data_IF_140039313595
#
_entry.id   IF_140039313595
#
_cell.length_a   1.000
_cell.length_b   1.000
_cell.length_c   1.000
_cell.angle_alpha   90.00
_cell.angle_beta   90.00
_cell.angle_gamma   90.00
#
_symmetry.space_group_name_H-M   'P 1'
#
loop_
_entity.id
_entity.type
_entity.pdbx_description
1 polymer ?
#
# COMPACT_ATOMS: atom_id res chain seq x y z
N UNK A 1 -7.97 -5.58 9.18
CA UNK A 1 -7.25 -4.43 9.65
C UNK A 1 -6.74 -4.26 10.86
N UNK A 2 -5.23 -4.02 11.44
CA UNK A 2 -5.18 -3.77 13.09
C UNK A 2 -5.18 -2.42 13.41
N UNK A 3 -4.93 -1.35 12.75
CA UNK A 3 -5.14 0.19 13.01
C UNK A 3 -6.52 0.77 12.42
N UNK A 4 -6.84 1.33 14.05
CA UNK A 4 -7.93 2.43 14.22
C UNK A 4 -8.30 3.30 13.46
N UNK A 5 -9.52 3.74 12.93
CA UNK A 5 -9.98 5.11 12.10
C UNK A 5 -9.22 6.07 12.99
N UNK A 6 -8.10 7.07 12.52
CA UNK A 6 -7.82 8.21 13.93
C UNK A 6 -9.04 8.96 14.47
N UNK A 7 -9.26 9.24 15.43
CA UNK A 7 -9.91 10.42 16.03
C UNK A 7 -10.55 11.14 15.48
N UNK A 8 -11.48 11.49 15.23
CA UNK A 8 -12.04 12.65 14.04
C UNK A 8 -12.05 12.59 13.13
N UNK A 9 -11.37 11.37 12.27
CA UNK A 9 -11.70 10.62 10.87
C UNK A 9 -12.79 9.71 10.66
N UNK A 10 -13.27 9.74 9.70
CA UNK A 10 -13.95 8.75 9.44
C UNK A 10 -13.95 7.89 8.02
N UNK A 11 -14.65 6.87 7.64
CA UNK A 11 -13.60 5.93 7.12
C UNK A 11 -14.16 6.97 5.05
N UNK A 12 -15.11 8.11 5.56
CA UNK A 12 -15.09 8.25 3.77
C UNK A 12 -13.57 9.51 3.60
N UNK A 13 -12.99 9.91 4.64
CA UNK A 13 -12.31 10.73 4.79
C UNK A 13 -11.03 10.47 4.19
N UNK A 14 -10.94 8.93 4.86
CA UNK A 14 -9.87 8.18 4.55
C UNK A 14 -9.72 7.21 3.07
N UNK A 15 -11.30 7.09 2.78
CA UNK A 15 -11.29 6.35 1.35
C UNK A 15 -11.08 8.21 0.24
N UNK A 16 -11.50 9.25 0.43
CA UNK A 16 -10.99 10.47 -0.29
C UNK A 16 -9.36 10.73 -0.32
N UNK A 17 -8.40 10.17 0.77
CA UNK A 17 -7.38 10.81 1.09
C UNK A 17 -6.50 9.26 -0.23
N UNK A 18 -7.20 8.11 0.28
CA UNK A 18 -6.69 6.93 -0.37
C UNK A 18 -6.90 6.54 -2.28
N UNK A 19 -8.00 7.52 -2.24
CA UNK A 19 -8.25 8.01 -3.89
C UNK A 19 -7.26 9.11 -4.13
N UNK A 20 -7.28 10.45 -4.00
CA UNK A 20 -6.50 11.26 -3.97
C UNK A 20 -4.78 10.58 -4.28
N UNK A 21 -4.70 10.05 -3.31
CA UNK A 21 -2.52 9.45 -3.28
C UNK A 21 -2.86 8.85 -4.75
N UNK A 22 -3.90 8.08 -4.47
CA UNK A 22 -3.91 6.66 -5.52
C UNK A 22 -3.52 7.87 -7.09
N UNK A 23 -4.27 8.65 -7.11
CA UNK A 23 -4.34 9.25 -8.88
C UNK A 23 -2.76 9.91 -8.63
N UNK A 24 -2.50 10.79 -7.83
CA UNK A 24 -0.82 11.25 -7.93
C UNK A 24 -0.28 10.50 -8.04
N UNK A 25 -0.02 9.02 -6.98
CA UNK A 25 1.36 8.28 -7.11
C UNK A 25 0.82 7.63 -8.65
N UNK A 26 0.43 7.22 -9.25
CA UNK A 26 -0.27 6.00 -10.45
C UNK A 26 -0.42 7.40 -11.59
N UNK A 27 -0.53 8.12 -11.61
CA UNK A 27 -0.94 8.91 -12.73
C UNK A 27 -2.21 8.81 -13.26
N UNK A 28 -3.33 8.36 -12.24
CA UNK A 28 -4.94 7.75 -12.68
C UNK A 28 -5.30 9.09 -12.82
N UNK A 29 -6.57 9.07 -13.72
CA UNK A 29 -7.70 10.53 -13.76
C UNK A 29 -8.48 10.16 -12.77
N UNK A 30 -8.92 9.04 -12.63
CA UNK A 30 -9.95 8.29 -11.11
C UNK A 30 -9.28 7.43 -11.03
N UNK A 31 -10.01 7.04 -9.73
CA UNK A 31 -10.26 5.15 -9.06
C UNK A 31 -11.58 4.80 -9.17
N UNK A 32 -11.86 3.85 -9.82
CA UNK A 32 -13.30 2.87 -10.22
C UNK A 32 -14.17 3.15 -8.55
N UNK A 33 -14.82 3.10 -8.59
CA UNK A 33 -16.16 2.77 -7.16
C UNK A 33 -15.71 1.82 -6.84
N UNK A 34 -15.95 0.66 -7.96
CA UNK A 34 -15.27 -0.65 -7.22
C UNK A 34 -14.53 -0.88 -6.47
N UNK A 35 -13.39 -0.23 -6.64
CA UNK A 35 -11.90 -0.38 -5.84
C UNK A 35 -12.38 0.44 -4.79
N UNK A 36 -12.64 1.88 -4.54
CA UNK A 36 -13.44 1.76 -3.54
C UNK A 36 -13.84 1.60 -2.21
N UNK A 37 -14.74 0.95 -3.07
CA UNK A 37 -16.00 -0.01 -2.35
C UNK A 37 -15.08 -1.31 -1.59
N UNK A 38 -13.82 -2.00 -2.28
CA UNK A 38 -12.92 -2.99 -1.65
C UNK A 38 -12.32 -2.15 -0.51
N UNK A 39 -12.16 -1.09 -0.52
CA UNK A 39 -11.01 -0.34 0.40
C UNK A 39 -12.10 -0.25 1.09
N UNK A 40 -13.17 0.68 1.11
CA UNK A 40 -14.19 0.29 2.43
C UNK A 40 -14.43 -0.23 3.08
N UNK A 41 -14.92 -1.83 2.86
CA UNK A 41 -14.96 -2.84 3.14
C UNK A 41 -14.13 -3.51 3.96
N UNK A 42 -12.45 -3.47 3.92
CA UNK A 42 -11.28 -3.31 4.50
C UNK A 42 -11.18 -2.64 5.71
N UNK A 43 -11.35 -0.79 5.22
CA UNK A 43 -10.95 -0.04 6.37
C UNK A 43 -12.58 0.02 7.49
N UNK A 44 -13.35 -0.93 7.10
CA UNK A 44 -14.51 -1.36 8.39
C UNK A 44 -14.57 -2.45 8.69
N UNK A 45 -13.12 -3.17 8.74
CA UNK A 45 -12.42 -4.36 9.20
C UNK A 45 -13.81 -6.00 8.06
N UNK A 46 -13.84 -5.74 7.66
CA UNK A 46 -14.99 -6.88 6.93
C UNK A 46 -14.02 -7.33 6.00
N UNK A 47 -14.30 -8.61 5.39
CA UNK A 47 -13.85 -9.32 4.69
C UNK A 47 -14.16 -8.91 3.47
N UNK A 48 -13.57 -9.34 2.53
CA UNK A 48 -13.92 -8.64 1.01
C UNK A 48 -13.72 -9.97 -0.21
N UNK A 49 -14.40 -10.38 -0.94
CA UNK A 49 -14.00 -11.01 -2.09
C UNK A 49 -14.36 -10.34 -3.49
N UNK A 50 -13.12 -9.62 -4.19
CA UNK A 50 -13.51 -8.96 -5.40
C UNK A 50 -13.26 -9.82 -6.38
N UNK A 51 -14.37 -9.88 -7.48
CA UNK A 51 -14.28 -10.35 -8.73
C UNK A 51 -14.32 -9.25 -9.84
N UNK A 52 -13.11 -9.41 -10.93
CA UNK A 52 -12.90 -7.85 -11.62
C UNK A 52 -11.96 -8.96 -12.60
N UNK A 53 -12.62 -8.04 -14.06
CA UNK A 53 -11.52 -8.97 -15.22
C UNK A 53 -10.07 -8.77 -14.99
N UNK A 54 -9.06 -9.62 -15.59
CA UNK A 54 -7.71 -9.41 -15.83
C UNK A 54 -8.00 -8.19 -16.56
N UNK A 55 -6.76 -7.46 -16.22
CA UNK A 55 -6.41 -6.01 -16.73
C UNK A 55 -7.42 -4.78 -16.21
N UNK A 56 -8.34 -5.49 -15.14
CA UNK A 56 -9.38 -4.46 -14.79
C UNK A 56 -9.04 -3.91 -13.51
N UNK A 57 -7.65 -3.76 -13.53
CA UNK A 57 -7.15 -2.83 -11.90
C UNK A 57 -6.95 -3.48 -11.28
N UNK A 58 -7.55 -4.33 -10.95
CA UNK A 58 -7.64 -5.07 -9.55
C UNK A 58 -6.67 -5.23 -8.03
N UNK A 59 -5.25 -4.60 -8.79
CA UNK A 59 -4.07 -4.65 -7.79
C UNK A 59 -3.79 -3.12 -7.12
N UNK A 60 -4.85 -2.32 -8.00
CA UNK A 60 -4.82 -1.09 -7.13
C UNK A 60 -6.00 -1.28 -5.88
N UNK A 61 -6.50 -1.91 -6.19
CA UNK A 61 -7.78 -2.13 -5.19
C UNK A 61 -7.17 -3.02 -3.34
N UNK A 62 -5.64 -3.59 -3.64
CA UNK A 62 -4.91 -3.89 -2.76
C UNK A 62 -4.41 -3.02 -2.00
N UNK A 63 -3.43 -1.79 -2.85
CA UNK A 63 -3.10 -1.14 -2.37
C UNK A 63 -3.39 0.82 -1.57
N UNK A 64 -5.05 0.48 -1.98
CA UNK A 64 -5.81 1.51 -1.53
C UNK A 64 -5.74 1.88 0.56
N UNK A 65 -5.86 0.78 0.82
CA UNK A 65 -6.07 0.52 2.18
C UNK A 65 -4.36 0.99 2.90
N UNK A 66 -3.94 0.90 1.98
CA UNK A 66 -2.08 0.87 2.27
C UNK A 66 -1.95 2.50 2.28
N UNK A 67 -2.77 2.98 0.95
CA UNK A 67 -2.99 4.57 0.96
C UNK A 67 -3.55 5.91 1.88
N UNK A 68 -4.98 4.74 1.96
CA UNK A 68 -5.49 5.62 3.31
C UNK A 68 -4.53 5.79 4.65
N UNK A 69 -4.10 4.95 5.15
CA UNK A 69 -2.95 5.25 6.38
C UNK A 69 -1.97 5.54 6.56
N UNK A 70 -1.43 5.79 5.08
CA UNK A 70 0.08 6.39 4.79
C UNK A 70 -0.32 7.94 5.56
N UNK A 71 0.60 8.48 6.00
CA UNK A 71 0.91 9.99 6.27
C UNK A 71 2.22 10.14 6.13
N UNK A 72 3.06 11.09 5.25
CA UNK A 72 4.21 11.66 4.68
C UNK A 72 4.58 12.14 5.48
N UNK A 73 3.55 13.18 6.66
CA UNK A 73 3.66 13.78 7.66
C UNK A 73 4.20 13.57 9.17
N UNK A 74 3.51 11.80 9.49
CA UNK A 74 3.78 11.46 10.78
C UNK A 74 5.37 11.22 11.36
N UNK A 75 5.97 11.66 11.91
CA UNK A 75 7.58 11.84 12.06
C UNK A 75 7.48 10.48 12.77
N UNK A 76 6.55 9.61 13.03
CA UNK A 76 6.58 8.51 14.08
C UNK A 76 6.57 7.24 12.82
N UNK A 77 7.72 6.67 12.99
CA UNK A 77 8.38 5.49 12.35
C UNK A 77 7.72 4.56 12.56
N UNK A 78 7.24 4.64 13.53
CA UNK A 78 6.87 3.02 14.59
C UNK A 78 5.30 2.38 14.21
N UNK A 79 4.43 3.43 13.49
CA UNK A 79 3.37 2.90 13.33
C UNK A 79 2.75 3.34 11.77
N UNK A 80 3.31 2.90 10.78
CA UNK A 80 3.61 3.21 9.49
C UNK A 80 2.79 1.57 8.80
N UNK A 81 1.67 2.09 8.24
CA UNK A 81 0.73 0.89 7.78
C UNK A 81 1.15 -0.05 7.17
N UNK A 82 0.80 -1.15 6.97
CA UNK A 82 1.62 -2.31 6.44
C UNK A 82 0.69 -3.31 5.56
N UNK A 83 0.72 -3.35 4.07
CA UNK A 83 -0.41 -4.48 3.41
C UNK A 83 0.61 -5.89 3.34
N UNK A 84 0.60 -6.71 3.86
CA UNK A 84 0.69 -8.19 2.91
C UNK A 84 0.22 -8.59 1.64
N UNK A 85 0.36 -8.97 0.89
CA UNK A 85 -0.24 -9.38 -0.38
C UNK A 85 0.58 -10.76 -0.62
N UNK A 86 -0.49 -11.58 -0.96
CA UNK A 86 0.28 -13.00 -1.15
C UNK A 86 -0.58 -13.48 -2.55
N UNK A 87 1.06 -13.61 -3.51
CA UNK A 87 0.78 -13.96 -4.61
C UNK A 87 1.38 -15.39 -5.06
N UNK A 88 1.29 -16.56 -6.03
CA UNK A 88 1.81 -17.52 -6.29
C UNK A 88 3.09 -17.21 -7.35
N UNK A 89 2.91 -16.18 -7.43
CA UNK A 89 3.94 -16.00 -8.80
C UNK A 89 5.26 -14.99 -8.31
N UNK A 90 5.97 -15.68 -7.98
CA UNK A 90 7.59 -14.94 -7.69
C UNK A 90 7.89 -13.65 -8.83
N UNK A 91 8.19 -13.94 -9.78
CA UNK A 91 8.16 -12.98 -11.25
C UNK A 91 6.71 -11.64 -11.10
N UNK A 92 6.20 -11.84 -10.35
CA UNK A 92 4.90 -10.94 -10.63
C UNK A 92 4.98 -10.23 -9.35
N UNK A 93 5.01 -10.69 -8.08
CA UNK A 93 6.03 -10.19 -6.92
C UNK A 93 7.06 -9.03 -7.28
N UNK A 94 8.24 -9.81 -7.78
CA UNK A 94 8.74 -9.20 -7.70
C UNK A 94 8.69 -7.46 -9.20
N UNK A 95 7.79 -7.97 -9.51
CA UNK A 95 7.58 -6.48 -10.88
C UNK A 95 7.05 -5.83 -10.25
N UNK A 96 5.76 -6.02 -9.10
CA UNK A 96 4.87 -5.16 -8.45
C UNK A 96 5.46 -4.24 -7.39
N UNK A 97 6.86 -5.28 -6.34
CA UNK A 97 7.33 -4.60 -6.20
C UNK A 97 8.01 -3.37 -6.08
N UNK A 98 9.02 -3.53 -7.36
CA UNK A 98 10.01 -2.67 -8.10
C UNK A 98 8.68 -1.36 -8.78
N UNK A 99 7.76 -1.84 -9.16
CA UNK A 99 6.74 -0.96 -9.89
C UNK A 99 6.43 0.43 -8.50
N UNK A 100 6.33 -0.82 -7.15
CA UNK A 100 5.74 0.50 -5.86
C UNK A 100 6.89 1.20 -5.61
N UNK A 101 8.79 0.76 -5.72
CA UNK A 101 9.57 1.44 -5.18
C UNK A 101 9.84 2.07 -6.33
N UNK A 102 9.50 2.41 -7.32
CA UNK A 102 9.46 3.61 -8.46
C UNK A 102 9.17 4.26 -8.32
N UNK A 103 7.90 4.04 -7.80
CA UNK A 103 6.61 5.27 -7.15
C UNK A 103 7.12 5.74 -5.76
N UNK A 104 7.98 5.15 -5.19
CA UNK A 104 8.08 6.18 -3.59
C UNK A 104 7.51 5.26 -2.75
N UNK A 105 6.97 4.04 -3.31
CA UNK A 105 6.64 3.60 -1.46
C UNK A 105 7.18 1.93 -1.47
N UNK A 106 8.05 1.59 -0.17
CA UNK A 106 9.19 0.84 0.29
C UNK A 106 7.70 -0.70 0.08
N UNK A 107 8.43 -1.59 -0.82
CA UNK A 107 7.86 -2.54 -0.95
C UNK A 107 8.99 -3.93 -1.25
N UNK A 108 8.80 -4.81 -0.90
CA UNK A 108 9.52 -6.22 -0.71
C UNK A 108 8.89 -7.43 -1.31
N UNK A 109 9.25 -8.37 -2.29
CA UNK A 109 9.00 -9.25 -2.43
C UNK A 109 9.45 -10.64 -1.73
N UNK A 110 9.45 -11.26 -0.73
CA UNK A 110 9.65 -12.75 0.18
C UNK A 110 9.17 -13.79 -0.88
N UNK A 111 10.14 -14.48 -1.20
CA UNK A 111 9.78 -15.97 -1.79
C UNK A 111 11.00 -16.73 -1.13
N UNK A 112 10.56 -18.24 -1.66
CA UNK A 112 11.70 -19.32 -0.74
C UNK A 112 13.06 -18.93 -1.37
N UNK A 113 13.41 -17.68 -2.61
CA UNK A 113 14.89 -17.70 -3.11
C UNK A 113 15.55 -16.70 -1.86
N UNK A 114 14.66 -15.68 -1.68
CA UNK A 114 15.38 -14.56 -1.03
C UNK A 114 14.64 -14.73 0.50
N UNK A 115 14.38 -15.49 1.23
CA UNK A 115 13.53 -15.66 2.67
C UNK A 115 14.84 -15.78 3.71
N UNK A 116 16.29 -16.36 3.06
CA UNK A 116 17.05 -16.54 4.04
C UNK A 116 18.70 -15.54 3.53
N UNK A 117 18.13 -14.54 3.13
CA UNK A 117 18.81 -13.12 2.13
C UNK A 117 18.90 -11.96 3.21
N UNK A 118 19.98 -12.05 3.67
CA UNK A 118 20.38 -10.78 4.95
C UNK A 118 20.40 -9.29 4.62
N UNK A 119 20.63 -9.30 2.99
CA UNK A 119 20.04 -7.99 2.45
C UNK A 119 18.47 -7.60 2.62
N UNK A 120 17.80 -8.35 3.50
CA UNK A 120 16.35 -8.09 3.64
C UNK A 120 16.44 -6.62 4.98
N UNK A 121 17.47 -7.19 5.78
CA UNK A 121 18.05 -6.18 6.47
C UNK A 121 17.87 -5.00 6.02
N UNK A 122 18.67 -4.45 5.34
CA UNK A 122 18.64 -3.25 4.23
C UNK A 122 17.60 -2.73 3.77
N UNK A 123 16.40 -3.49 4.28
CA UNK A 123 15.19 -2.84 4.31
C UNK A 123 14.81 -1.91 5.04
N UNK A 124 14.75 -2.42 6.35
CA UNK A 124 15.29 -2.13 7.50
C UNK A 124 15.78 -0.41 7.35
N UNK A 125 17.14 -0.33 7.39
CA UNK A 125 17.82 0.61 6.54
C UNK A 125 17.28 1.60 5.47
N UNK A 126 16.65 1.46 4.44
CA UNK A 126 15.52 1.77 3.57
C UNK A 126 14.43 2.45 4.24
N UNK A 127 13.73 2.12 5.11
CA UNK A 127 13.21 2.23 5.60
C UNK A 127 13.93 4.00 6.78
N UNK A 128 14.60 3.44 7.51
CA UNK A 128 15.49 4.30 8.26
C UNK A 128 16.15 5.47 7.15
N UNK A 129 16.30 5.64 6.30
CA UNK A 129 17.01 6.15 5.34
C UNK A 129 15.72 7.43 5.00
N UNK A 130 14.82 6.99 4.44
CA UNK A 130 13.40 7.61 3.81
C UNK A 130 13.76 8.48 5.42
N UNK A 131 13.76 8.51 6.46
CA UNK A 131 13.66 9.18 7.82
C UNK A 131 14.40 10.26 7.89
N UNK A 132 15.73 10.52 6.80
CA UNK A 132 17.26 11.10 6.86
C UNK A 132 17.33 12.11 5.64
N UNK A 133 16.30 12.51 5.03
CA UNK A 133 16.77 13.34 4.09
C UNK A 133 15.41 13.61 3.35
N UNK A 134 14.84 14.91 3.98
CA UNK A 134 15.06 16.11 3.13
C UNK A 134 13.32 16.42 2.08
N UNK A 135 12.26 16.86 3.15
CA UNK A 135 11.41 17.70 2.48
C UNK A 135 10.41 17.05 0.75
N UNK A 136 9.50 16.52 1.19
CA UNK A 136 8.67 16.66 0.11
C UNK A 136 7.74 18.15 -0.14
#
# INVERSE_FOLDING_TARGET
MPWDIPHGRTVNDLLWEASERAQHTFDLSSVYDWQLEACRAILEKRDCILSAPTGGGKTLAFYLPLLAFCDPTTENASNQPITLIVSPLVELMNQQANDLNEKGIPAVALCGDNLRDKGLTSYHHLIELSHGSKTW
#
